data_IF_515039931308
#
_entry.id   IF_515039931308
#
_cell.length_a   1.000
_cell.length_b   1.000
_cell.length_c   1.000
_cell.angle_alpha   90.00
_cell.angle_beta   90.00
_cell.angle_gamma   90.00
#
_symmetry.space_group_name_H-M   'P 1'
#
loop_
_entity.id
_entity.type
_entity.pdbx_description
1 polymer ?
#
# COMPACT_ATOMS: atom_id res chain seq x y z
N UNK A 1 -90.02 35.85 -58.21
CA UNK A 1 -88.93 36.53 -58.67
C UNK A 1 -88.04 36.99 -57.53
N UNK A 2 -86.48 36.81 -57.32
CA UNK A 2 -86.05 35.94 -55.94
C UNK A 2 -85.44 36.56 -55.31
N UNK A 3 -85.11 35.94 -54.38
CA UNK A 3 -84.44 35.71 -53.20
C UNK A 3 -83.01 36.28 -52.93
N UNK A 4 -82.32 36.58 -51.68
CA UNK A 4 -81.00 36.26 -51.04
C UNK A 4 -80.88 37.19 -49.90
N UNK A 5 -81.28 36.66 -48.54
CA UNK A 5 -80.20 35.40 -47.50
C UNK A 5 -79.07 36.55 -46.87
N UNK A 6 -79.17 36.74 -45.62
CA UNK A 6 -78.62 37.07 -44.90
C UNK A 6 -77.70 36.36 -44.41
N UNK A 7 -76.24 36.05 -44.48
CA UNK A 7 -75.47 35.12 -43.82
C UNK A 7 -75.09 35.58 -42.64
N UNK A 8 -74.86 34.78 -41.15
CA UNK A 8 -74.33 35.25 -39.85
C UNK A 8 -73.19 34.40 -40.66
N UNK A 9 -71.89 35.22 -39.67
CA UNK A 9 -70.62 34.77 -39.62
C UNK A 9 -70.33 34.44 -38.10
N UNK A 10 -70.18 33.13 -37.72
CA UNK A 10 -69.77 32.36 -36.51
C UNK A 10 -68.37 31.92 -36.75
N UNK A 11 -67.31 32.90 -35.84
CA UNK A 11 -66.20 32.38 -35.89
C UNK A 11 -65.99 32.08 -34.64
N UNK A 12 -64.96 30.85 -35.11
CA UNK A 12 -64.93 29.84 -33.77
C UNK A 12 -63.55 29.99 -33.42
N UNK A 13 -63.62 30.18 -31.79
CA UNK A 13 -61.98 29.93 -30.87
C UNK A 13 -61.84 28.90 -30.69
N UNK A 14 -60.54 28.45 -31.69
CA UNK A 14 -59.96 27.80 -31.09
C UNK A 14 -58.96 27.61 -29.88
N UNK A 15 -59.38 26.94 -28.97
CA UNK A 15 -58.58 27.21 -27.90
C UNK A 15 -57.34 25.66 -27.62
N UNK A 16 -56.28 25.90 -28.10
CA UNK A 16 -55.02 24.91 -27.84
C UNK A 16 -54.46 24.74 -26.46
N UNK A 17 -54.79 23.43 -25.92
CA UNK A 17 -54.34 23.04 -24.79
C UNK A 17 -53.29 22.69 -24.68
N UNK A 18 -52.02 22.90 -24.52
CA UNK A 18 -50.85 22.41 -24.50
C UNK A 18 -50.40 21.52 -23.64
N UNK A 19 -50.87 20.37 -23.61
CA UNK A 19 -50.25 19.21 -22.17
C UNK A 19 -48.93 19.14 -22.31
N UNK A 20 -48.31 19.57 -21.44
CA UNK A 20 -46.91 19.56 -20.85
C UNK A 20 -46.36 18.24 -19.66
N UNK A 21 -46.25 17.41 -20.76
CA UNK A 21 -45.61 16.32 -20.41
C UNK A 21 -44.35 16.02 -19.64
N UNK A 22 -44.53 15.84 -18.72
CA UNK A 22 -43.37 16.28 -17.64
C UNK A 22 -42.07 14.93 -17.56
N UNK A 23 -41.35 14.83 -18.66
CA UNK A 23 -40.33 13.99 -19.03
C UNK A 23 -39.62 14.22 -17.18
N UNK A 24 -40.30 13.02 -16.49
CA UNK A 24 -39.23 12.99 -15.14
C UNK A 24 -37.95 12.07 -15.72
N UNK A 25 -36.76 12.50 -15.85
CA UNK A 25 -35.48 12.22 -16.28
C UNK A 25 -35.08 11.07 -14.96
N UNK A 26 -35.67 10.17 -15.09
CA UNK A 26 -34.67 8.77 -14.42
C UNK A 26 -33.78 9.02 -14.24
N UNK A 27 -32.68 9.85 -13.53
CA UNK A 27 -30.77 9.94 -13.13
C UNK A 27 -30.35 8.09 -13.54
N UNK A 28 -29.83 7.90 -14.32
CA UNK A 28 -29.24 6.52 -13.97
C UNK A 28 -28.62 6.26 -12.12
N UNK A 29 -29.46 5.14 -11.68
CA UNK A 29 -29.18 4.73 -10.22
C UNK A 29 -27.66 4.51 -10.84
N UNK A 30 -26.85 4.99 -9.66
CA UNK A 30 -25.44 4.62 -9.95
C UNK A 30 -25.31 2.52 -9.62
N UNK A 31 -25.33 2.14 -10.41
CA UNK A 31 -25.05 0.62 -9.92
C UNK A 31 -23.89 0.84 -8.97
N UNK A 32 -24.28 -0.04 -7.87
CA UNK A 32 -23.36 -0.63 -6.86
C UNK A 32 -22.79 -1.19 -7.54
N UNK A 33 -21.59 -0.21 -8.06
CA UNK A 33 -19.97 -1.35 -8.55
C UNK A 33 -19.28 -1.74 -7.96
N UNK A 34 -19.57 -2.82 -7.97
CA UNK A 34 -18.84 -4.26 -6.73
C UNK A 34 -17.70 -3.66 -6.61
N UNK A 35 -17.23 -4.02 -5.48
CA UNK A 35 -15.89 -3.80 -4.86
C UNK A 35 -14.57 -3.59 -5.93
N UNK A 36 -14.26 -2.82 -6.25
CA UNK A 36 -12.83 -2.71 -7.57
C UNK A 36 -11.83 -3.71 -7.37
N UNK A 37 -11.76 -4.54 -8.33
CA UNK A 37 -10.64 -5.62 -7.96
C UNK A 37 -9.19 -5.10 -8.39
N UNK A 38 -8.65 -4.70 -7.44
CA UNK A 38 -7.09 -4.02 -6.92
C UNK A 38 -6.45 -5.29 -6.81
N UNK A 39 -4.88 -5.49 -7.50
CA UNK A 39 -4.01 -5.85 -6.90
C UNK A 39 -2.77 -5.25 -6.36
N UNK A 40 -2.31 -5.70 -5.08
CA UNK A 40 -1.41 -5.04 -4.14
C UNK A 40 -0.01 -5.66 -3.97
N UNK A 41 0.93 -5.05 -4.74
CA UNK A 41 2.27 -5.77 -4.26
C UNK A 41 2.38 -5.07 -2.71
N UNK A 42 3.14 -5.67 -1.58
CA UNK A 42 4.51 -4.99 -0.17
C UNK A 42 5.64 -5.70 -0.85
N UNK A 43 6.75 -5.13 -0.68
CA UNK A 43 8.14 -5.45 -0.80
C UNK A 43 9.00 -4.97 -0.22
N UNK A 44 9.60 -5.24 1.12
CA UNK A 44 10.78 -4.90 1.01
C UNK A 44 11.60 -4.65 0.49
N UNK A 45 12.83 -3.44 0.07
CA UNK A 45 13.65 -3.54 -0.85
C UNK A 45 14.80 -3.06 -0.27
N UNK A 46 15.24 -3.29 1.10
CA UNK A 46 16.63 -3.19 1.79
C UNK A 46 17.37 -2.08 1.28
N UNK A 47 16.86 -0.83 0.67
CA UNK A 47 17.76 0.48 0.05
C UNK A 47 17.99 1.00 1.37
N UNK A 48 19.01 0.22 2.03
CA UNK A 48 19.46 0.64 3.55
C UNK A 48 20.65 1.98 3.01
N UNK A 49 20.48 3.03 3.63
CA UNK A 49 21.77 4.04 3.25
C UNK A 49 22.76 4.04 3.27
N UNK A 50 23.46 4.47 2.32
CA UNK A 50 24.73 4.11 1.46
C UNK A 50 25.71 4.54 2.01
N UNK A 51 25.10 5.70 3.06
CA UNK A 51 26.40 6.48 3.84
C UNK A 51 26.75 5.23 5.46
N UNK A 52 25.98 4.31 5.30
CA UNK A 52 26.34 3.58 6.68
C UNK A 52 26.30 1.83 6.35
N UNK A 53 25.83 1.52 4.30
CA UNK A 53 26.41 0.30 4.22
C UNK A 53 26.11 0.69 2.59
N UNK A 54 27.84 1.39 2.51
CA UNK A 54 27.80 1.40 0.54
C UNK A 54 27.79 0.04 0.03
N UNK A 55 28.02 -0.83 0.53
CA UNK A 55 27.75 -2.23 -0.04
C UNK A 55 27.05 -3.70 -0.96
N UNK A 56 25.84 -2.63 -0.43
CA UNK A 56 24.82 -3.64 -0.54
C UNK A 56 23.83 -3.93 -2.09
N UNK A 57 24.76 -2.95 -3.23
CA UNK A 57 24.12 -2.79 -3.91
C UNK A 57 23.09 -2.29 -4.33
N UNK A 58 22.48 -1.44 -3.87
CA UNK A 58 21.44 -0.38 -3.67
C UNK A 58 20.90 0.45 -5.10
N UNK A 59 21.85 1.17 -5.80
CA UNK A 59 21.98 1.40 -6.88
C UNK A 59 21.86 0.47 -8.12
N UNK A 60 22.12 -0.47 -8.37
CA UNK A 60 21.74 -1.71 -9.09
C UNK A 60 20.49 -1.95 -8.15
N UNK A 61 20.06 -2.74 -7.23
CA UNK A 61 18.71 -3.19 -7.24
C UNK A 61 17.76 -2.15 -7.21
N UNK A 62 17.97 -1.04 -7.16
CA UNK A 62 16.37 -0.14 -7.37
C UNK A 62 16.62 0.47 -8.64
N UNK A 63 17.36 -0.12 -9.88
CA UNK A 63 17.08 -0.47 -11.14
C UNK A 63 16.66 -1.35 -11.72
N UNK A 64 16.47 -2.90 -11.10
CA UNK A 64 16.41 -4.24 -11.41
C UNK A 64 15.05 -4.32 -10.83
N UNK A 65 14.66 -3.71 -9.63
CA UNK A 65 13.33 -3.79 -9.08
C UNK A 65 12.16 -3.63 -10.25
N UNK A 66 12.09 -2.51 -10.66
CA UNK A 66 11.12 -1.87 -11.36
C UNK A 66 10.57 -2.95 -12.43
N UNK A 67 11.87 -3.59 -13.21
CA UNK A 67 11.96 -4.26 -14.30
C UNK A 67 11.53 -5.95 -13.75
N UNK A 68 11.48 -6.34 -12.63
CA UNK A 68 11.00 -7.54 -12.01
C UNK A 68 9.74 -8.03 -12.59
N UNK A 69 9.37 -9.17 -12.73
CA UNK A 69 8.32 -9.79 -13.41
C UNK A 69 7.10 -9.58 -12.06
N UNK A 70 7.42 -9.61 -10.92
CA UNK A 70 6.23 -9.68 -9.98
C UNK A 70 6.43 -8.05 -9.36
N UNK A 71 7.11 -7.04 -10.25
CA UNK A 71 6.66 -5.65 -9.85
C UNK A 71 5.45 -5.05 -10.97
N UNK A 72 6.03 -5.59 -11.85
CA UNK A 72 5.08 -5.19 -13.04
C UNK A 72 3.07 -5.63 -12.89
N UNK A 73 2.30 -4.77 -13.03
CA UNK A 73 1.05 -5.29 -13.14
C UNK A 73 0.38 -5.53 -12.19
N UNK A 74 0.77 -4.54 -11.61
CA UNK A 74 -0.17 -4.83 -9.67
C UNK A 74 -0.87 -3.37 -9.95
N UNK A 75 -1.82 -3.06 -9.20
CA UNK A 75 -2.54 -1.43 -8.86
C UNK A 75 -1.65 -0.32 -8.27
N UNK A 76 -1.21 -1.00 -7.25
CA UNK A 76 -0.33 -0.42 -5.84
C UNK A 76 0.36 -1.04 -6.13
N UNK A 77 1.59 -0.51 -5.57
CA UNK A 77 3.29 -1.17 -4.65
C UNK A 77 3.23 -0.27 -3.46
N UNK A 78 3.39 -1.15 -2.46
CA UNK A 78 3.81 -0.17 -1.14
C UNK A 78 5.25 -0.88 -1.29
N UNK A 79 6.48 0.08 -0.79
CA UNK A 79 7.59 -0.26 -0.92
C UNK A 79 8.00 -0.03 0.74
N UNK A 80 8.64 -0.94 1.44
CA UNK A 80 9.70 -0.40 2.61
C UNK A 80 11.23 -0.51 2.52
N UNK A 81 11.81 -0.52 3.63
CA UNK A 81 13.20 0.44 3.18
C UNK A 81 13.75 0.57 2.24
N UNK A 82 13.09 1.55 1.85
CA UNK A 82 13.72 2.53 0.81
C UNK A 82 14.06 3.72 1.80
N UNK A 83 15.05 3.46 2.26
CA UNK A 83 15.79 4.24 3.30
C UNK A 83 16.42 5.55 2.66
N UNK A 84 17.51 4.78 1.56
CA UNK A 84 18.72 5.18 0.73
C UNK A 84 18.00 6.53 -0.30
N UNK A 85 17.99 8.15 -0.25
CA UNK A 85 17.19 8.82 -0.82
C UNK A 85 17.72 8.80 -2.11
N UNK A 86 18.67 8.39 -2.85
CA UNK A 86 19.14 8.33 -4.15
C UNK A 86 18.75 7.32 -4.80
N UNK A 87 18.76 6.13 -4.23
CA UNK A 87 18.03 4.94 -4.51
C UNK A 87 16.63 4.48 -4.89
N UNK A 88 16.45 4.99 -3.69
CA UNK A 88 14.94 5.12 -3.27
C UNK A 88 14.04 6.21 -4.86
N UNK A 89 14.70 6.93 -4.57
CA UNK A 89 13.74 8.03 -6.14
C UNK A 89 14.75 7.66 -6.98
N UNK A 90 15.17 7.05 -6.99
CA UNK A 90 15.98 6.37 -8.44
C UNK A 90 14.61 5.13 -9.01
N UNK A 91 14.49 4.20 -7.95
CA UNK A 91 13.18 3.13 -8.05
C UNK A 91 11.71 3.86 -8.18
N UNK A 92 11.56 4.80 -7.25
CA UNK A 92 10.35 5.55 -7.91
C UNK A 92 10.03 5.98 -9.22
N UNK A 93 11.12 6.57 -9.62
CA UNK A 93 11.38 7.16 -11.23
C UNK A 93 11.39 5.90 -12.41
N UNK A 94 12.09 5.09 -11.91
CA UNK A 94 11.79 3.56 -12.86
C UNK A 94 10.42 3.42 -12.82
N UNK A 95 9.84 3.32 -12.04
CA UNK A 95 8.48 2.90 -11.57
C UNK A 95 7.30 4.10 -12.00
N UNK A 96 7.67 4.75 -12.60
CA UNK A 96 7.04 6.39 -12.82
C UNK A 96 5.70 5.60 -14.20
N UNK A 97 6.65 5.27 -14.88
CA UNK A 97 5.76 4.67 -16.34
C UNK A 97 5.00 3.54 -16.18
N UNK A 98 4.31 2.52 -15.57
CA UNK A 98 3.70 2.13 -14.81
C UNK A 98 3.01 2.30 -13.59
N UNK A 99 3.52 3.33 -12.64
CA UNK A 99 3.44 3.90 -11.41
C UNK A 99 3.07 5.29 -11.21
N UNK A 100 2.40 6.10 -11.86
CA UNK A 100 2.81 7.55 -12.26
C UNK A 100 2.21 8.33 -11.31
N UNK A 101 1.58 7.82 -9.99
CA UNK A 101 1.23 8.76 -8.71
C UNK A 101 1.81 7.67 -7.78
N UNK A 102 2.08 8.44 -6.80
CA UNK A 102 2.93 8.17 -5.76
C UNK A 102 3.25 9.26 -3.77
N UNK A 103 3.06 8.53 -3.70
CA UNK A 103 3.37 9.13 -2.01
C UNK A 103 5.39 9.68 -1.64
N UNK A 104 5.40 10.76 -1.06
CA UNK A 104 7.10 10.81 -0.80
C UNK A 104 7.05 9.65 0.14
N UNK A 105 8.68 9.49 0.44
CA UNK A 105 8.69 8.20 1.62
C UNK A 105 8.41 8.90 2.93
N UNK A 106 7.58 8.65 3.84
CA UNK A 106 7.23 8.69 4.72
C UNK A 106 8.27 9.35 6.01
N UNK A 107 8.25 9.89 6.52
CA UNK A 107 9.38 10.35 7.70
C UNK A 107 10.29 11.48 6.98
N UNK A 108 10.51 11.12 5.06
CA UNK A 108 11.52 12.00 5.00
C UNK A 108 11.43 13.69 4.98
N UNK A 109 10.01 14.39 4.82
CA UNK A 109 10.16 15.35 5.17
C UNK A 109 8.47 16.01 5.31
N UNK A 110 7.77 17.04 5.40
CA UNK A 110 6.45 16.83 5.39
C UNK A 110 6.04 17.41 4.21
N UNK A 111 6.83 18.17 2.91
CA UNK A 111 6.82 18.52 1.44
C UNK A 111 6.23 17.41 1.15
N UNK A 112 5.22 17.64 0.22
CA UNK A 112 4.40 16.33 -0.80
C UNK A 112 3.19 15.60 0.40
N UNK A 113 3.11 16.15 1.54
CA UNK A 113 1.85 15.36 2.12
C UNK A 113 0.67 16.27 2.80
N UNK A 114 -0.30 15.66 2.47
CA UNK A 114 -1.84 16.89 2.38
C UNK A 114 -2.14 16.88 4.36
N UNK A 115 -1.45 15.62 4.98
CA UNK A 115 -1.26 15.72 6.38
C UNK A 115 -0.11 15.22 7.24
N UNK A 116 0.67 15.23 7.91
CA UNK A 116 1.47 14.77 8.88
C UNK A 116 1.58 14.78 10.30
N UNK A 117 1.16 13.20 10.88
CA UNK A 117 0.58 13.26 12.37
C UNK A 117 2.19 12.29 12.58
N UNK A 118 2.07 11.93 14.08
CA UNK A 118 2.39 11.37 14.78
C UNK A 118 4.09 12.40 15.15
N UNK A 119 4.58 11.31 15.60
CA UNK A 119 6.12 11.75 16.60
C UNK A 119 6.90 12.16 15.56
N UNK A 120 6.46 12.52 14.52
CA UNK A 120 7.14 13.23 13.56
C UNK A 120 8.95 14.23 13.81
N UNK A 121 10.18 13.72 13.78
CA UNK A 121 11.23 14.76 14.12
C UNK A 121 11.83 15.19 12.81
N UNK A 122 11.77 15.88 12.50
CA UNK A 122 12.80 16.58 11.49
C UNK A 122 14.65 16.42 12.10
N UNK A 123 15.02 16.03 13.32
CA UNK A 123 15.98 16.15 13.76
C UNK A 123 16.81 14.04 13.37
N UNK A 124 15.83 13.54 12.98
CA UNK A 124 16.04 12.61 13.22
C UNK A 124 16.84 11.91 11.87
N UNK A 125 17.85 10.51 11.92
CA UNK A 125 18.51 10.81 10.84
C UNK A 125 18.20 10.24 9.31
N UNK A 126 17.42 8.92 9.72
CA UNK A 126 16.58 7.94 8.96
C UNK A 126 15.16 7.99 8.82
N UNK A 127 14.94 8.27 7.47
CA UNK A 127 13.12 8.34 7.45
C UNK A 127 12.51 7.28 7.60
N UNK A 128 11.25 7.15 7.30
CA UNK A 128 10.68 5.33 7.61
C UNK A 128 10.43 4.68 6.60
N UNK A 129 11.37 4.92 5.10
CA UNK A 129 11.32 3.74 3.96
C UNK A 129 10.18 3.17 3.65
N UNK A 130 9.07 3.98 3.76
CA UNK A 130 7.99 3.78 3.31
C UNK A 130 7.41 4.51 2.16
N UNK A 131 6.87 3.71 1.25
CA UNK A 131 6.13 4.78 -0.39
C UNK A 131 4.67 3.80 -0.79
N UNK A 132 3.97 4.30 -1.48
CA UNK A 132 3.20 3.85 -2.13
C UNK A 132 3.42 4.32 -3.56
N UNK A 133 3.06 3.52 -4.32
CA UNK A 133 3.09 3.89 -5.92
C UNK A 133 1.94 3.23 -6.16
N UNK A 134 1.27 4.38 -6.92
CA UNK A 134 -0.35 3.27 -7.73
C UNK A 134 -0.14 4.03 -9.40
N UNK A 135 -1.13 2.86 -9.98
CA UNK A 135 -1.36 2.91 -11.33
C UNK A 135 -2.54 4.32 -11.37
N UNK A 136 -3.27 4.53 -10.18
CA UNK A 136 -4.60 5.03 -9.72
C UNK A 136 -4.58 6.64 -9.74
N UNK A 137 -5.03 7.26 -9.67
CA UNK A 137 -5.18 8.98 -9.22
C UNK A 137 -4.90 8.62 -7.29
N UNK A 138 -4.02 9.50 -7.21
CA UNK A 138 -4.21 9.71 -5.41
C UNK A 138 -4.90 11.03 -5.02
N UNK A 139 -6.08 10.51 -4.44
CA UNK A 139 -6.78 12.20 -3.96
C UNK A 139 -5.97 12.97 -2.35
N UNK A 140 -5.49 11.82 -1.82
CA UNK A 140 -5.00 12.56 -0.66
C UNK A 140 -4.26 11.53 -0.25
N UNK A 141 -2.66 12.00 0.34
CA UNK A 141 -1.94 11.10 1.12
C UNK A 141 -1.82 12.04 1.97
N UNK A 142 -1.12 11.22 3.43
CA UNK A 142 -0.85 11.52 4.47
C UNK A 142 -0.13 10.69 5.20
N UNK A 143 0.96 10.93 6.15
CA UNK A 143 1.98 10.20 7.12
C UNK A 143 1.53 10.25 8.22
N UNK A 144 2.16 9.36 8.78
CA UNK A 144 2.06 8.95 10.45
C UNK A 144 3.10 8.23 10.98
N UNK A 145 3.85 9.21 11.98
CA UNK A 145 4.87 8.53 12.40
C UNK A 145 4.67 8.19 13.83
N UNK A 146 5.06 6.96 14.14
CA UNK A 146 5.28 5.69 15.11
C UNK A 146 5.30 6.76 16.57
N UNK A 147 4.81 6.79 17.47
CA UNK A 147 5.18 7.23 19.08
C UNK A 147 6.23 5.77 19.72
N UNK A 148 6.33 4.70 19.26
CA UNK A 148 7.26 3.87 20.17
C UNK A 148 8.03 2.72 19.01
N UNK A 149 9.06 2.77 19.78
CA UNK A 149 9.93 1.84 18.83
C UNK A 149 11.43 1.43 19.90
N UNK A 150 12.40 0.40 19.46
CA UNK A 150 13.33 0.17 20.10
C UNK A 150 14.40 -0.16 18.85
N UNK A 151 15.70 -0.55 19.81
CA UNK A 151 16.69 -0.55 18.91
C UNK A 151 17.07 0.30 17.97
N UNK A 152 17.43 -0.24 16.63
CA UNK A 152 17.87 1.18 15.69
C UNK A 152 16.85 1.42 14.92
N UNK A 153 15.74 0.67 14.64
CA UNK A 153 14.55 1.29 14.89
C UNK A 153 14.39 3.28 15.57
N UNK A 154 13.88 3.07 16.44
CA UNK A 154 14.27 4.62 17.12
C UNK A 154 15.27 5.45 16.60
N UNK A 155 16.22 5.30 15.79
CA UNK A 155 16.72 6.69 14.99
C UNK A 155 16.65 6.60 13.63
N UNK A 156 15.30 6.33 13.33
CA UNK A 156 14.19 6.34 11.95
C UNK A 156 12.82 7.28 12.42
N UNK A 157 12.34 7.64 11.25
CA UNK A 157 10.74 8.46 11.50
C UNK A 157 10.01 6.85 10.83
N UNK A 158 10.15 5.62 11.52
CA UNK A 158 9.28 5.10 10.96
C UNK A 158 7.67 5.22 11.00
N UNK A 159 6.86 4.24 10.60
CA UNK A 159 5.85 5.04 10.27
C UNK A 159 4.98 4.03 9.41
N UNK A 160 3.81 4.78 8.97
CA UNK A 160 3.01 4.82 7.85
C UNK A 160 2.43 5.42 7.11
N UNK A 161 2.40 5.50 5.96
CA UNK A 161 1.55 6.07 4.18
C UNK A 161 0.13 5.66 4.74
N UNK A 162 -0.51 6.83 4.46
CA UNK A 162 -2.22 6.41 3.99
C UNK A 162 -2.42 7.35 2.67
N UNK A 163 -2.79 6.13 1.75
CA UNK A 163 -3.61 7.00 0.09
C UNK A 163 -4.76 6.54 0.57
N UNK A 164 -5.74 7.58 -0.55
CA UNK A 164 -6.76 7.40 -0.53
C UNK A 164 -7.09 7.93 -2.15
N UNK A 165 -7.19 6.57 -2.87
CA UNK A 165 -7.25 6.17 -4.51
C UNK A 165 -8.22 6.09 -5.16
N UNK A 166 -8.57 6.96 -6.32
CA UNK A 166 -9.16 6.92 -7.24
C UNK A 166 -9.12 5.90 -8.05
N UNK A 167 -9.87 4.63 -7.82
CA UNK A 167 -9.88 3.26 -8.91
C UNK A 167 -11.54 3.40 -10.05
N UNK A 168 -11.19 3.68 -10.84
CA UNK A 168 -12.58 4.00 -11.68
C UNK A 168 -13.55 4.81 -11.37
N UNK A 169 -13.26 5.31 -10.98
CA UNK A 169 -14.82 6.27 -9.79
C UNK A 169 -15.13 5.57 -8.20
N UNK A 170 -14.14 4.60 -8.53
CA UNK A 170 -14.54 4.06 -6.86
C UNK A 170 -13.55 4.61 -5.70
N UNK A 171 -13.56 4.95 -4.50
CA UNK A 171 -12.45 5.18 -3.53
C UNK A 171 -11.67 3.71 -2.88
N UNK A 172 -10.55 3.70 -2.83
CA UNK A 172 -9.66 2.50 -2.05
C UNK A 172 -9.03 3.52 -1.12
N UNK A 173 -8.89 2.68 -0.39
CA UNK A 173 -7.90 3.33 1.09
C UNK A 173 -6.69 2.42 1.17
N UNK A 174 -5.50 3.17 0.96
CA UNK A 174 -4.38 1.73 1.49
C UNK A 174 -3.71 2.69 2.50
N UNK A 175 -2.82 1.48 3.24
CA UNK A 175 -2.18 1.73 4.09
C UNK A 175 -0.74 0.99 4.17
N UNK A 176 -0.32 1.98 3.73
CA UNK A 176 1.69 1.27 3.65
C UNK A 176 2.42 1.12 4.98
N UNK A 177 3.08 0.69 5.49
CA UNK A 177 3.83 0.73 6.64
C UNK A 177 4.52 -0.52 6.88
N UNK A 178 5.47 -0.09 7.85
CA UNK A 178 7.06 -1.04 8.10
C UNK A 178 6.92 -0.89 9.74
N UNK A 179 6.58 -1.97 10.30
CA UNK A 179 6.70 -1.92 11.67
C UNK A 179 8.09 -2.23 12.54
N UNK A 180 8.17 -1.94 14.16
CA UNK A 180 8.85 -2.64 14.92
C UNK A 180 9.41 -3.84 14.43
N UNK A 181 10.97 -3.56 13.84
CA UNK A 181 11.57 -4.95 13.90
C UNK A 181 12.17 -5.45 15.06
N UNK A 182 12.33 -7.19 15.21
CA UNK A 182 12.72 -8.35 16.08
C UNK A 182 14.45 -7.47 16.45
N UNK A 183 14.89 -6.80 16.27
CA UNK A 183 16.12 -6.09 16.78
C UNK A 183 16.93 -6.38 17.97
N UNK A 184 18.15 -6.86 17.89
CA UNK A 184 19.08 -7.26 19.31
C UNK A 184 18.76 -5.90 20.07
N UNK A 185 19.02 -4.90 19.73
CA UNK A 185 18.76 -3.41 20.74
C UNK A 185 17.65 -3.42 21.61
N UNK A 186 16.21 -4.31 20.81
CA UNK A 186 15.61 -4.14 22.09
C UNK A 186 15.72 -5.51 23.45
N UNK A 187 14.75 -4.96 24.04
CA UNK A 187 14.63 -6.16 25.15
C UNK A 187 13.68 -7.03 24.96
N UNK A 188 13.98 -8.06 25.71
CA UNK A 188 13.24 -9.54 25.46
C UNK A 188 11.72 -8.91 25.48
N UNK A 189 10.67 -9.78 24.63
CA UNK A 189 8.93 -9.50 24.44
C UNK A 189 9.46 -7.76 23.86
N UNK A 190 9.89 -6.81 24.18
CA UNK A 190 9.99 -5.26 23.53
C UNK A 190 8.96 -5.44 22.47
N UNK A 191 10.30 -5.67 21.40
CA UNK A 191 9.85 -5.05 20.03
C UNK A 191 8.32 -5.82 19.67
N UNK A 192 7.56 -6.99 19.83
CA UNK A 192 6.08 -7.22 20.31
C UNK A 192 5.22 -6.67 20.81
N UNK A 193 5.71 -6.09 22.19
CA UNK A 193 4.63 -5.13 22.85
C UNK A 193 4.64 -3.31 21.70
N UNK A 194 5.61 -2.91 21.66
CA UNK A 194 5.96 -2.20 20.19
C UNK A 194 4.70 -2.22 19.37
N UNK A 195 5.20 -3.10 18.50
CA UNK A 195 4.60 -3.70 17.32
C UNK A 195 2.88 -3.73 17.55
N UNK A 196 2.46 -4.15 19.17
CA UNK A 196 1.00 -4.23 19.52
C UNK A 196 0.51 -2.23 19.26
N UNK A 197 1.55 -1.79 19.91
CA UNK A 197 1.03 -0.42 19.95
C UNK A 197 1.03 0.39 18.44
N UNK A 198 1.65 -0.05 17.50
CA UNK A 198 1.97 0.26 16.14
C UNK A 198 0.62 -0.06 15.88
N UNK A 199 0.28 -1.00 15.98
CA UNK A 199 -0.75 -1.56 15.18
C UNK A 199 -1.96 -1.14 15.80
N UNK A 200 -2.17 -0.25 17.10
CA UNK A 200 -3.29 0.06 17.56
C UNK A 200 -3.15 1.92 17.25
N UNK A 201 -2.43 2.05 16.65
CA UNK A 201 -2.31 3.48 16.07
C UNK A 201 -2.92 3.52 14.64
N UNK A 202 -2.47 2.32 13.82
CA UNK A 202 -2.94 2.09 12.54
C UNK A 202 -4.72 2.23 12.61
N UNK A 203 -5.14 1.14 13.53
CA UNK A 203 -6.48 1.13 13.79
C UNK A 203 -7.25 2.55 14.05
N UNK A 204 -6.74 3.10 15.72
CA UNK A 204 -7.03 4.66 15.94
C UNK A 204 -7.28 5.34 14.58
N UNK A 205 -6.04 5.63 13.07
CA UNK A 205 -5.82 6.04 12.31
C UNK A 205 -7.46 6.21 11.86
N UNK A 206 -7.57 4.74 11.11
CA UNK A 206 -8.30 4.37 10.14
C UNK A 206 -9.99 4.82 11.05
N UNK A 207 -10.17 4.12 12.10
CA UNK A 207 -11.41 4.59 12.84
C UNK A 207 -11.87 6.33 12.83
N UNK A 208 -11.34 7.13 13.02
CA UNK A 208 -10.78 8.64 13.07
C UNK A 208 -11.14 8.99 11.65
N UNK A 209 -11.00 8.06 10.52
CA UNK A 209 -11.39 8.79 9.10
C UNK A 209 -12.82 8.74 8.92
N UNK A 210 -13.47 8.01 10.10
CA UNK A 210 -14.95 7.66 9.18
C UNK A 210 -15.32 7.20 7.68
N UNK A 211 -14.32 5.91 7.28
CA UNK A 211 -14.82 5.56 6.23
C UNK A 211 -15.65 4.59 6.06
N UNK A 212 -16.60 4.74 4.81
CA UNK A 212 -17.91 4.07 4.26
C UNK A 212 -17.43 2.81 4.71
N UNK A 213 -18.46 1.66 5.25
CA UNK A 213 -17.83 0.56 5.17
C UNK A 213 -18.04 0.12 3.40
N UNK A 214 -19.08 0.61 2.73
CA UNK A 214 -18.71 0.02 1.37
C UNK A 214 -17.18 0.16 0.72
N UNK A 215 -16.59 1.02 1.00
CA UNK A 215 -14.91 1.11 0.48
C UNK A 215 -13.86 0.62 1.01
N UNK A 216 -13.07 0.25 0.55
CA UNK A 216 -12.37 -1.38 0.83
C UNK A 216 -10.81 -0.38 1.00
N UNK A 217 -10.66 -1.06 2.67
CA UNK A 217 -9.54 -0.40 3.51
C UNK A 217 -8.41 -1.97 3.54
N UNK A 218 -7.57 -1.18 2.68
CA UNK A 218 -6.02 -2.40 2.77
C UNK A 218 -5.34 -2.09 3.51
N UNK A 219 -4.34 -2.92 4.47
CA UNK A 219 -2.90 -2.49 5.26
C UNK A 219 -1.68 -3.47 4.86
N UNK A 220 -0.99 -3.00 4.45
CA UNK A 220 0.16 -3.59 3.08
C UNK A 220 1.52 -3.29 4.08
N UNK A 221 2.43 -4.27 4.44
CA UNK A 221 3.97 -4.17 4.93
C UNK A 221 4.08 -5.02 5.03
N UNK A 222 5.85 -4.92 5.04
CA UNK A 222 6.71 -5.83 5.89
C UNK A 222 6.05 -5.47 7.65
N UNK A 223 5.41 -6.20 8.01
CA UNK A 223 4.34 -5.82 9.53
C UNK A 223 5.44 -6.57 10.58
N UNK A 224 6.44 -7.33 10.70
CA UNK A 224 7.54 -7.56 11.62
C UNK A 224 7.11 -9.33 12.55
N UNK A 225 5.91 -9.43 12.10
CA UNK A 225 4.97 -10.73 12.82
C UNK A 225 4.75 -12.19 11.92
N UNK A 226 5.67 -12.86 12.20
CA UNK A 226 5.67 -14.30 11.92
C UNK A 226 4.30 -14.93 11.78
N UNK A 227 3.81 -15.40 10.31
CA UNK A 227 2.49 -15.92 10.25
C UNK A 227 2.18 -17.09 10.92
N UNK A 228 3.10 -17.87 11.54
CA UNK A 228 2.91 -19.13 12.08
C UNK A 228 2.66 -18.96 13.62
N UNK A 229 3.41 -17.45 14.17
CA UNK A 229 3.47 -17.10 15.52
C UNK A 229 2.19 -16.88 16.03
N UNK A 230 1.95 -17.01 17.72
CA UNK A 230 0.87 -16.53 18.09
C UNK A 230 0.49 -15.62 17.76
N UNK A 231 1.60 -14.47 18.10
CA UNK A 231 1.71 -12.58 17.31
C UNK A 231 0.93 -12.10 16.37
N UNK A 232 0.08 -13.06 15.17
CA UNK A 232 -0.26 -12.95 14.14
C UNK A 232 -1.95 -12.80 14.34
N UNK A 233 -2.54 -13.60 15.61
CA UNK A 233 -3.42 -12.99 15.79
C UNK A 233 -3.58 -12.06 15.79
N UNK A 234 -2.80 -11.40 17.49
CA UNK A 234 -3.05 -10.70 17.92
C UNK A 234 -2.60 -8.77 17.22
N UNK A 235 -1.60 -8.94 16.20
CA UNK A 235 -1.52 -8.16 15.08
C UNK A 235 -2.93 -8.05 14.36
N UNK A 236 -3.81 -9.14 14.10
CA UNK A 236 -4.89 -8.80 13.30
C UNK A 236 -5.82 -8.21 14.21
N UNK A 237 -6.05 -8.91 15.79
CA UNK A 237 -6.73 -7.92 16.55
C UNK A 237 -6.49 -6.18 17.14
N UNK A 238 -5.36 -6.14 17.14
CA UNK A 238 -5.12 -4.77 17.59
C UNK A 238 -4.73 -3.68 16.25
N UNK A 239 -4.41 -4.70 15.23
CA UNK A 239 -5.22 -3.43 13.44
C UNK A 239 -6.16 -3.62 12.96
N UNK A 240 -7.47 -4.12 13.42
CA UNK A 240 -8.71 -4.43 13.43
C UNK A 240 -9.13 -4.87 11.81
N UNK A 241 -7.84 -6.14 11.59
CA UNK A 241 -7.99 -6.54 10.42
C UNK A 241 -8.05 -7.83 10.26
N UNK A 242 -8.46 -8.51 8.91
CA UNK A 242 -9.04 -9.51 8.56
C UNK A 242 -8.19 -10.38 7.67
N UNK A 243 -7.71 -11.40 8.18
CA UNK A 243 -6.78 -12.40 7.54
C UNK A 243 -7.34 -12.88 6.19
N UNK A 244 -6.19 -13.24 5.31
CA UNK A 244 -6.49 -13.37 3.97
C UNK A 244 -7.33 -14.37 3.81
N UNK A 245 -7.96 -15.48 2.71
CA UNK A 245 -9.00 -16.22 2.45
C UNK A 245 -7.86 -17.43 2.08
N UNK A 246 -6.56 -17.38 2.05
CA UNK A 246 -5.61 -17.92 1.18
C UNK A 246 -3.78 -17.16 1.95
N UNK A 247 -3.09 -18.04 2.15
CA UNK A 247 -1.72 -17.39 2.01
C UNK A 247 -1.41 -18.80 0.81
N UNK A 248 -0.43 -18.54 -0.02
CA UNK A 248 0.04 -19.35 -1.53
C UNK A 248 1.53 -19.18 -1.77
N UNK A 249 2.10 -19.49 -2.71
CA UNK A 249 3.40 -19.30 -3.01
C UNK A 249 4.62 -19.89 -2.00
N UNK A 250 5.58 -19.45 -1.66
CA UNK A 250 6.31 -19.57 -1.24
C UNK A 250 6.12 -19.40 0.42
N UNK A 251 7.01 -20.53 1.67
CA UNK A 251 6.02 -20.32 3.16
C UNK A 251 6.87 -19.62 3.96
N UNK A 252 7.95 -18.82 3.46
CA UNK A 252 8.56 -18.02 3.93
C UNK A 252 8.63 -16.55 3.57
N UNK A 253 8.29 -15.11 3.57
CA UNK A 253 8.49 -13.87 2.82
C UNK A 253 9.72 -13.31 3.17
N UNK A 254 10.64 -13.69 5.09
CA UNK A 254 12.16 -13.83 4.86
C UNK A 254 12.43 -15.41 5.28
N UNK A 255 13.20 -15.39 3.99
CA UNK A 255 13.73 -16.78 4.18
C UNK A 255 15.76 -16.81 4.29
N UNK A 256 16.21 -17.04 5.46
CA UNK A 256 17.56 -16.76 5.76
C UNK A 256 18.15 -18.06 5.23
N UNK A 257 17.65 -18.93 4.66
CA UNK A 257 18.53 -20.12 4.07
C UNK A 257 18.27 -20.04 2.35
N UNK A 258 17.22 -19.43 1.68
CA UNK A 258 17.15 -19.78 0.17
C UNK A 258 17.30 -18.02 -0.03
N UNK A 259 17.12 -17.41 0.47
CA UNK A 259 17.67 -15.49 0.15
C UNK A 259 19.05 -15.34 0.08
N UNK A 260 19.38 -15.25 -0.64
CA UNK A 260 21.16 -14.79 -1.04
C UNK A 260 21.47 -13.91 -0.16
N UNK A 261 20.99 -12.75 0.58
CA UNK A 261 21.06 -11.46 1.21
C UNK A 261 20.72 -11.97 2.46
N UNK A 262 19.55 -12.51 2.67
CA UNK A 262 19.18 -12.99 4.10
C UNK A 262 19.90 -14.01 4.79
N UNK A 263 20.25 -14.70 4.14
CA UNK A 263 21.17 -16.46 4.49
C UNK A 263 22.55 -15.60 4.71
N UNK A 264 23.45 -14.64 4.29
CA UNK A 264 24.61 -14.17 4.52
C UNK A 264 24.30 -12.87 5.56
N UNK A 265 23.00 -12.31 6.09
CA UNK A 265 22.99 -11.69 7.08
C UNK A 265 22.85 -12.18 8.35
N UNK A 266 21.83 -13.27 8.12
CA UNK A 266 20.91 -13.78 9.51
C UNK A 266 21.52 -15.50 9.56
N UNK A 267 22.42 -15.79 9.09
CA UNK A 267 22.72 -17.48 8.77
C UNK A 267 22.51 -18.15 9.92
N UNK A 268 22.23 -17.71 11.22
CA UNK A 268 21.94 -18.70 12.55
C UNK A 268 19.92 -18.15 12.73
N UNK A 269 19.66 -17.50 11.88
CA UNK A 269 18.14 -16.92 12.67
C UNK A 269 17.14 -17.67 11.75
N UNK A 270 16.23 -17.75 12.18
CA UNK A 270 14.91 -18.71 11.80
C UNK A 270 14.29 -18.21 10.75
N UNK A 271 13.30 -18.70 9.69
CA UNK A 271 13.14 -18.18 8.72
C UNK A 271 11.77 -17.82 8.76
N UNK A 272 11.39 -16.99 8.59
CA UNK A 272 9.99 -16.03 8.68
C UNK A 272 9.02 -15.52 7.50
N UNK A 273 7.92 -15.11 8.07
CA UNK A 273 6.64 -14.83 7.14
C UNK A 273 5.74 -13.59 7.57
N UNK A 274 6.71 -12.58 7.22
CA UNK A 274 6.29 -10.80 8.06
C UNK A 274 5.79 -10.22 7.36
N UNK A 275 5.55 -10.33 5.98
CA UNK A 275 5.08 -9.67 4.92
C UNK A 275 3.73 -9.92 4.50
N UNK A 276 2.40 -9.12 4.97
CA UNK A 276 0.90 -8.85 4.01
C UNK A 276 0.29 -7.69 3.65
N UNK A 277 -0.35 -8.36 3.02
CA UNK A 277 -1.76 -7.09 2.78
C UNK A 277 -3.19 -7.52 3.13
N UNK A 278 -3.51 -7.17 4.17
CA UNK A 278 -5.08 -7.45 4.77
C UNK A 278 -6.07 -6.40 4.77
N UNK A 279 -7.39 -6.57 4.72
CA UNK A 279 -8.27 -6.06 4.91
C UNK A 279 -8.57 -5.21 6.08
N UNK A 280 -9.42 -4.28 6.39
CA UNK A 280 -9.70 -3.76 7.21
C UNK A 280 -11.32 -4.83 7.54
N UNK A 281 -11.26 -4.97 9.12
CA UNK A 281 -12.51 -5.62 9.21
C UNK A 281 -13.63 -5.08 9.48
N UNK A 282 -15.03 -5.56 8.64
CA UNK A 282 -16.34 -4.54 8.65
C UNK A 282 -16.31 -3.83 7.37
N UNK A 283 -15.23 -3.49 6.41
CA UNK A 283 -15.30 -2.83 5.18
C UNK A 283 -15.34 -3.92 4.01
N UNK A 284 -15.62 -3.43 2.43
CA UNK A 284 -15.64 -3.99 1.48
C UNK A 284 -14.77 -4.53 1.27
N UNK A 285 -14.14 -5.92 0.81
CA UNK A 285 -13.12 -6.81 0.22
C UNK A 285 -13.72 -7.56 -1.06
N UNK A 286 -13.22 -7.56 -1.85
CA UNK A 286 -13.20 -8.58 -2.88
C UNK A 286 -13.21 -10.34 -2.06
N UNK A 287 -13.43 -11.35 -2.90
CA UNK A 287 -13.88 -12.58 -2.57
C UNK A 287 -12.72 -13.67 -2.54
N UNK A 288 -12.33 -14.15 -2.24
CA UNK A 288 -11.02 -14.97 -2.12
C UNK A 288 -9.32 -14.40 -1.82
N UNK A 289 -9.48 -13.33 -1.46
CA UNK A 289 -8.63 -12.33 -1.15
C UNK A 289 -7.40 -13.11 -0.73
N UNK A 290 -6.19 -13.62 -1.58
CA UNK A 290 -5.48 -14.22 -1.14
C UNK A 290 -3.94 -13.43 -1.22
N UNK A 291 -3.25 -13.97 -0.65
CA UNK A 291 -1.29 -13.46 -0.41
C UNK A 291 -0.53 -14.79 -0.95
N UNK A 292 0.16 -14.08 -1.84
CA UNK A 292 0.80 -14.87 -2.66
C UNK A 292 2.44 -14.43 -2.82
N UNK A 293 3.42 -15.38 -1.74
CA UNK A 293 4.67 -15.07 -1.79
C UNK A 293 5.37 -15.72 -3.05
N UNK A 294 5.98 -14.54 -3.90
CA UNK A 294 6.82 -14.80 -4.97
C UNK A 294 8.20 -14.82 -4.29
N UNK A 295 8.94 -16.43 -4.53
CA UNK A 295 10.03 -16.50 -4.64
C UNK A 295 10.72 -16.03 -5.80
N UNK A 296 11.24 -14.87 -5.57
CA UNK A 296 12.08 -13.96 -6.78
C UNK A 296 13.02 -14.31 -6.77
N UNK A 297 13.99 -14.57 -7.59
CA UNK A 297 15.27 -14.57 -8.04
C UNK A 297 15.67 -13.29 -8.79
N UNK A 298 17.05 -13.36 -9.28
CA UNK A 298 17.30 -12.64 -9.93
C UNK A 298 18.35 -12.74 -10.72
N UNK A 299 19.36 -12.03 -11.47
CA UNK A 299 20.56 -12.08 -12.22
C UNK A 299 21.32 -11.67 -11.47
N UNK A 300 22.21 -12.58 -11.35
CA UNK A 300 23.63 -13.01 -9.99
C UNK A 300 24.12 -11.30 -10.38
N UNK A 301 24.50 -10.79 -9.45
CA UNK A 301 24.98 -9.21 -9.23
C UNK A 301 25.77 -8.84 -8.01
N UNK A 302 27.33 -8.64 -7.88
CA UNK A 302 28.12 -8.98 -7.28
C UNK A 302 28.81 -7.58 -6.77
N UNK A 303 29.54 -7.34 -5.50
CA UNK A 303 29.55 -6.14 -5.01
C UNK A 303 30.72 -6.41 -4.25
N UNK A 304 31.94 -5.65 -4.06
CA UNK A 304 32.76 -5.77 -3.25
C UNK A 304 33.07 -5.03 -1.96
N UNK A 305 33.30 -6.15 -1.11
CA UNK A 305 33.44 -5.39 0.93
C UNK A 305 34.75 -6.03 0.87
N UNK A 306 35.68 -4.80 1.83
CA UNK A 306 37.02 -5.66 2.38
C UNK A 306 37.61 -6.02 1.29
N UNK A 307 37.84 -5.96 -0.39
CA UNK A 307 38.79 -6.98 -0.66
C UNK A 307 37.80 -8.76 -1.27
N UNK A 308 37.03 -8.46 -0.65
CA UNK A 308 36.11 -9.98 -0.97
C UNK A 308 34.89 -9.19 -2.03
N UNK A 309 34.74 -10.41 -2.99
CA UNK A 309 33.54 -10.00 -3.54
C UNK A 309 32.70 -11.42 -3.14
N UNK A 310 31.26 -10.80 -3.01
CA UNK A 310 29.71 -10.82 -2.56
C UNK A 310 29.42 -11.12 -3.86
N UNK A 311 28.34 -12.05 -4.61
CA UNK A 311 27.43 -12.41 -5.40
C UNK A 311 26.14 -12.81 -4.55
N UNK A 312 24.96 -12.23 -5.24
CA UNK A 312 23.82 -12.54 -4.90
C UNK A 312 23.37 -12.65 -5.78
N UNK A 313 21.77 -13.71 -5.35
CA UNK A 313 20.95 -13.80 -6.78
C UNK A 313 19.42 -13.40 -5.94
N UNK A 314 19.49 -12.33 -5.45
CA UNK A 314 17.99 -11.77 -4.40
C UNK A 314 18.31 -10.24 -4.93
N UNK A 315 17.00 -9.41 -5.25
CA UNK A 315 16.76 -7.62 -4.94
C UNK A 315 16.17 -7.21 -3.98
N UNK A 316 16.24 -8.32 -2.76
CA UNK A 316 15.67 -7.73 -1.19
C UNK A 316 16.84 -9.37 -0.45
N UNK A 317 16.37 -8.99 0.56
CA UNK A 317 16.29 -10.11 1.62
C UNK A 317 15.30 -10.40 2.10
N UNK A 318 13.83 -9.62 1.38
CA UNK A 318 12.75 -9.90 2.00
C UNK A 318 12.18 -10.45 0.43
N UNK A 319 11.59 -11.70 0.49
CA UNK A 319 10.49 -11.60 -1.08
C UNK A 319 9.15 -11.28 -1.28
N UNK A 320 8.63 -10.78 -2.24
CA UNK A 320 7.47 -9.97 -2.67
C UNK A 320 6.48 -10.51 -2.48
N UNK A 321 5.16 -9.70 -1.54
CA UNK A 321 4.08 -10.34 -1.41
C UNK A 321 2.91 -9.67 -2.22
N UNK A 322 2.56 -10.74 -3.25
CA UNK A 322 1.60 -10.12 -4.31
C UNK A 322 0.30 -10.40 -3.65
N UNK A 323 -1.27 -9.60 -3.15
CA UNK A 323 -2.36 -10.02 -3.17
C UNK A 323 -3.37 -10.21 -4.10
N UNK A 324 -4.32 -9.87 -4.32
CA UNK A 324 -5.28 -9.91 -5.41
C UNK A 324 -6.82 -11.54 -4.52
N UNK A 325 -8.23 -10.54 -5.49
CA UNK A 325 -9.49 -11.13 -4.93
C UNK A 325 -9.85 -11.46 -6.33
N UNK A 326 -11.07 -11.57 -6.22
CA UNK A 326 -12.19 -11.38 -7.25
C UNK A 326 -13.43 -10.65 -6.74
#
# INVERSE_FOLDING_TARGET
>A
MPHSALRRISGVTLSATLTAAALVAVAPRASAAGTPPVRVLTYNTFLMSTSLYPNWGQAHRAAEIPKAGFFRGNDVVVLEEAFDNTASDALTRNASSQYPYHTPVVGRSRSGWDATSGAYSAATPEDGGVTILSKWPVIRQEQHIYKDACGSDWWSNKGFAYAELNVDGARVHVVGTHTQSTDPGCASGEAAGIRALQFQQIDAFLDAKGIPSSEQVIVAGDLNVDSRSPEYAAMLANAGLTAADARTGHPYSFDTRDNSIAAERYPDDPREDLDHVLHRTGHAKPEGWTNEVIKEESAPWTVSSWGTDYTYTNLSDHYPVVASGR
#
